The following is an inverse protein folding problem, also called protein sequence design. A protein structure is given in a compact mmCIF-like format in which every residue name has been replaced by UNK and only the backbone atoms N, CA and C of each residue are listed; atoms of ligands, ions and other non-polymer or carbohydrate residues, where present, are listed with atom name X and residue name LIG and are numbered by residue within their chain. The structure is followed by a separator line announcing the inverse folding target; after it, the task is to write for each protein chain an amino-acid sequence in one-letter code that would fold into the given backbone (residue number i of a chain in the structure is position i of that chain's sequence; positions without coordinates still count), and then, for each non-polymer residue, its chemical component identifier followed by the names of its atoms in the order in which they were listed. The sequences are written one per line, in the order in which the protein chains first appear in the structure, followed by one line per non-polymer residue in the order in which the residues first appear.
data_IF_025137327424
#
_entry.id   IF_025137327424
#
_cell.length_a   1.000
_cell.length_b   1.000
_cell.length_c   1.000
_cell.angle_alpha   90.00
_cell.angle_beta   90.00
_cell.angle_gamma   90.00
#
_symmetry.space_group_name_H-M   'P 1'
#
loop_
_entity.id
_entity.type
_entity.pdbx_description
1 polymer ?
#
# COMPACT_ATOMS: atom_id res chain seq x y z
N UNK A 1 32.91 11.05 14.79
CA UNK A 1 31.17 10.45 15.27
C UNK A 1 30.70 10.63 13.84
N UNK A 2 30.86 9.81 13.20
CA UNK A 2 29.88 9.12 11.45
C UNK A 2 28.36 9.17 11.86
N UNK A 3 28.24 10.66 11.30
CA UNK A 3 26.25 10.64 10.57
C UNK A 3 26.20 9.46 10.02
N UNK A 4 25.27 8.38 10.88
CA UNK A 4 24.83 7.04 9.84
C UNK A 4 23.79 7.77 9.08
N UNK A 5 23.99 7.51 7.76
CA UNK A 5 23.05 8.09 6.74
C UNK A 5 21.80 7.39 6.88
N UNK A 6 20.65 8.30 7.58
CA UNK A 6 19.23 7.74 7.42
C UNK A 6 18.93 7.17 6.16
N UNK A 7 19.40 5.92 5.90
CA UNK A 7 18.55 5.06 4.72
C UNK A 7 17.02 5.72 4.60
N UNK A 8 16.84 6.25 3.74
CA UNK A 8 15.29 6.80 3.30
C UNK A 8 14.40 5.36 3.68
N UNK A 9 13.18 5.37 4.10
CA UNK A 9 12.84 4.06 4.21
C UNK A 9 12.34 3.85 2.60
N UNK A 10 12.44 2.27 2.87
CA UNK A 10 12.12 2.18 1.39
C UNK A 10 10.22 2.20 1.54
N UNK A 11 9.82 2.60 0.31
CA UNK A 11 8.14 2.58 -0.02
C UNK A 11 7.97 1.20 -1.10
N UNK A 12 7.82 0.34 -0.82
CA UNK A 12 7.64 -0.93 -1.07
C UNK A 12 6.17 -0.78 -1.80
N UNK A 13 5.62 -0.64 -3.02
CA UNK A 13 4.52 -0.50 -3.55
C UNK A 13 4.08 -2.85 -3.57
N UNK A 14 3.17 -2.66 -2.50
CA UNK A 14 2.22 -4.31 -3.23
C UNK A 14 2.10 -4.34 -4.03
N UNK A 15 2.43 -5.41 -4.77
CA UNK A 15 1.40 -5.71 -6.25
C UNK A 15 -0.09 -5.85 -6.42
N UNK A 16 -0.68 -5.91 -5.05
CA UNK A 16 -1.92 -5.50 -4.67
C UNK A 16 -2.59 -4.33 -4.51
N UNK A 17 -1.51 -3.43 -4.17
CA UNK A 17 -1.77 -1.94 -4.60
C UNK A 17 -2.13 -1.53 -5.78
N UNK A 18 -0.92 -1.91 -6.63
CA UNK A 18 -0.82 -1.69 -8.01
C UNK A 18 -2.07 -2.26 -8.55
N UNK A 19 -2.81 -3.29 -8.15
CA UNK A 19 -4.22 -3.97 -9.22
C UNK A 19 -5.15 -2.92 -8.28
N UNK A 20 -5.27 -2.64 -7.11
CA UNK A 20 -6.59 -1.85 -6.76
C UNK A 20 -6.30 -0.41 -7.54
N UNK A 21 -5.17 0.57 -7.53
CA UNK A 21 -4.99 1.21 -8.05
C UNK A 21 -5.27 1.60 -9.49
N UNK A 22 -5.07 0.38 -10.36
CA UNK A 22 -5.50 0.55 -11.96
C UNK A 22 -7.07 0.11 -12.43
N UNK A 23 -7.70 -0.60 -11.10
CA UNK A 23 -9.15 -0.73 -10.99
C UNK A 23 -9.74 0.69 -10.86
N UNK A 24 -9.45 1.33 -9.81
CA UNK A 24 -9.77 2.97 -9.25
C UNK A 24 -9.85 3.87 -10.61
N UNK A 25 -8.57 3.56 -11.25
CA UNK A 25 -8.66 4.43 -12.34
C UNK A 25 -9.37 4.36 -13.60
N UNK A 26 -9.33 3.31 -13.84
CA UNK A 26 -10.54 2.24 -14.83
C UNK A 26 -11.93 2.85 -14.51
N UNK A 27 -12.52 2.49 -13.11
CA UNK A 27 -13.43 3.06 -13.23
C UNK A 27 -13.98 4.23 -12.59
N UNK A 28 -13.07 5.28 -12.64
CA UNK A 28 -13.33 7.10 -12.67
C UNK A 28 -12.63 7.45 -13.95
N UNK A 29 -12.67 6.34 -15.24
CA UNK A 29 -12.56 6.96 -16.47
C UNK A 29 -11.41 7.55 -16.75
N UNK A 30 -10.54 8.05 -15.72
CA UNK A 30 -9.18 8.18 -15.77
C UNK A 30 -8.29 7.13 -17.09
N UNK A 31 -8.52 5.83 -17.16
CA UNK A 31 -7.11 5.08 -18.04
C UNK A 31 -9.05 4.51 -19.05
N UNK A 32 -8.15 4.27 -20.46
CA UNK A 32 -9.55 3.34 -21.18
C UNK A 32 -9.21 1.67 -20.67
N UNK A 33 -10.08 1.38 -21.08
CA UNK A 33 -10.08 -0.58 -20.92
C UNK A 33 -8.96 -1.32 -21.42
N UNK A 34 -8.44 -0.95 -22.62
CA UNK A 34 -7.47 -1.90 -23.05
C UNK A 34 -6.07 -1.17 -22.13
N UNK A 35 -5.68 -0.04 -21.37
CA UNK A 35 -4.90 0.20 -20.69
C UNK A 35 -5.07 -0.75 -19.17
N UNK A 36 -6.09 -0.99 -18.97
CA UNK A 36 -6.78 -1.39 -17.62
C UNK A 36 -6.19 -3.07 -17.56
N UNK A 37 -7.19 -3.17 -19.02
CA UNK A 37 -7.17 -4.31 -18.93
C UNK A 37 -5.37 -5.49 -18.79
N UNK A 38 -4.88 -4.73 -19.81
CA UNK A 38 -3.52 -4.74 -19.94
C UNK A 38 -2.29 -5.32 -18.62
N UNK A 39 -2.95 -4.04 -18.05
CA UNK A 39 -2.51 -4.03 -17.14
C UNK A 39 -2.67 -5.26 -15.45
N UNK A 40 -4.22 -4.81 -15.50
CA UNK A 40 -4.85 -6.46 -14.91
C UNK A 40 -4.09 -7.78 -15.08
N UNK A 41 -4.02 -7.95 -16.48
CA UNK A 41 -3.61 -9.58 -16.58
C UNK A 41 -2.38 -9.56 -15.98
N UNK A 42 -1.30 -8.50 -16.38
CA UNK A 42 0.12 -8.41 -15.80
C UNK A 42 0.12 -8.61 -14.16
N UNK A 43 -0.57 -7.75 -13.33
CA UNK A 43 -0.62 -7.42 -11.88
C UNK A 43 -1.72 -8.59 -10.83
N UNK A 44 -3.19 -8.89 -11.58
CA UNK A 44 -3.51 -9.94 -10.93
C UNK A 44 -3.02 -11.23 -10.38
N UNK A 45 -2.04 -11.88 -11.19
CA UNK A 45 -1.50 -13.30 -10.59
C UNK A 45 -0.63 -12.79 -9.17
N UNK A 46 0.09 -11.93 -9.49
CA UNK A 46 1.18 -11.44 -8.23
C UNK A 46 0.47 -10.58 -7.20
N UNK A 47 -0.53 -9.88 -7.42
CA UNK A 47 -1.58 -9.80 -6.06
C UNK A 47 -1.81 -10.70 -5.61
N UNK A 48 -2.96 -11.67 -6.21
CA UNK A 48 -3.29 -13.08 -5.48
C UNK A 48 -2.33 -13.67 -4.75
N UNK A 49 -0.82 -13.79 -5.10
CA UNK A 49 0.11 -14.65 -4.47
C UNK A 49 0.45 -13.57 -2.86
N UNK A 50 0.59 -12.15 -3.49
CA UNK A 50 0.88 -11.68 -2.41
C UNK A 50 0.15 -11.41 -1.23
N UNK A 51 -1.43 -11.55 -1.71
CA UNK A 51 -2.57 -11.35 -0.80
C UNK A 51 -2.63 -12.72 0.06
N UNK A 52 -2.30 -13.97 -0.32
CA UNK A 52 -1.93 -14.91 0.05
C UNK A 52 -0.87 -15.52 0.57
N UNK A 53 0.02 -14.88 0.77
CA UNK A 53 1.61 -14.71 1.21
C UNK A 53 1.14 -14.14 2.56
N UNK A 54 0.65 -12.79 2.21
CA UNK A 54 0.60 -12.08 3.37
C UNK A 54 -0.22 -12.04 4.84
N UNK A 55 -1.74 -13.27 3.64
CA UNK A 55 -2.45 -13.67 4.90
C UNK A 55 -1.77 -14.53 5.77
N UNK A 56 -0.94 -15.79 4.93
CA UNK A 56 -0.20 -17.06 5.70
C UNK A 56 0.19 -15.98 7.15
N UNK A 57 1.37 -15.63 6.14
CA UNK A 57 2.51 -14.57 7.25
C UNK A 57 1.79 -13.95 8.69
N UNK A 58 0.75 -13.20 8.04
CA UNK A 58 0.25 -13.16 9.17
C UNK A 58 -1.05 -13.80 10.50
N UNK A 59 -1.55 -14.38 9.93
CA UNK A 59 -2.50 -15.64 10.80
C UNK A 59 -1.61 -16.77 10.88
N UNK A 60 -0.65 -17.49 9.99
CA UNK A 60 -0.19 -18.76 10.32
C UNK A 60 1.10 -18.74 11.09
N UNK A 61 2.13 -17.57 10.62
CA UNK A 61 3.46 -17.40 11.08
C UNK A 61 3.70 -16.68 12.07
N UNK A 62 3.40 -15.37 11.99
CA UNK A 62 3.28 -14.69 13.21
C UNK A 62 2.18 -14.51 14.02
N UNK A 63 1.45 -14.88 13.41
CA UNK A 63 0.26 -15.51 14.75
C UNK A 63 -0.70 -13.73 15.06
N UNK A 64 -0.61 -12.77 14.36
CA UNK A 64 -0.85 -11.54 14.75
C UNK A 64 -2.56 -11.08 14.94
N UNK A 65 -3.31 -12.16 14.42
CA UNK A 65 -4.54 -12.45 14.24
C UNK A 65 -5.14 -13.99 13.15
N UNK A 66 -6.89 -13.88 14.07
CA UNK A 66 -6.95 -15.30 13.50
C UNK A 66 -7.85 -14.89 11.55
N UNK A 67 -8.01 -16.20 11.54
CA UNK A 67 -8.19 -15.65 10.12
C UNK A 67 -10.46 -15.14 10.07
N UNK A 68 -10.86 -15.39 11.26
CA UNK A 68 -11.95 -14.56 11.20
C UNK A 68 -11.63 -13.01 11.25
N UNK A 69 -10.77 -12.47 11.56
CA UNK A 69 -10.17 -11.09 12.33
C UNK A 69 -9.67 -10.93 11.08
N UNK A 70 -8.89 -11.68 10.40
CA UNK A 70 -8.22 -10.89 8.96
C UNK A 70 -9.17 -10.51 8.13
N UNK A 71 -10.45 -11.39 7.71
CA UNK A 71 -11.06 -11.15 7.02
C UNK A 71 -12.29 -10.15 7.49
N UNK A 72 -12.44 -9.81 8.46
CA UNK A 72 -13.29 -9.00 9.31
C UNK A 72 -12.25 -7.12 9.33
N UNK A 73 -11.16 -7.67 9.15
CA UNK A 73 -10.41 -5.86 9.16
C UNK A 73 -10.09 -5.50 7.88
N UNK A 74 -10.20 -7.02 6.92
CA UNK A 74 -10.07 -6.14 4.92
C UNK A 74 -11.44 -5.69 5.07
N UNK A 75 -12.58 -6.01 5.56
CA UNK A 75 -13.72 -5.78 5.28
C UNK A 75 -13.83 -4.41 5.88
N UNK A 76 -13.38 -4.23 7.10
CA UNK A 76 -13.51 -2.55 7.55
C UNK A 76 -12.98 -1.86 6.95
N UNK A 77 -11.67 -2.08 6.67
CA UNK A 77 -10.51 -0.83 6.24
C UNK A 77 -10.70 -1.26 4.33
N UNK A 78 -11.25 -2.09 3.91
CA UNK A 78 -11.56 -1.28 2.25
C UNK A 78 -12.51 -0.14 2.03
N UNK A 79 -11.87 0.62 0.94
CA UNK A 79 -12.47 1.80 0.82
C UNK A 79 -12.42 1.46 -1.18
N UNK A 80 -12.47 2.70 -1.84
CA UNK A 80 -12.68 2.72 -3.14
C UNK A 80 -11.14 2.50 -3.78
N UNK A 81 -10.32 2.46 -3.48
CA UNK A 81 -8.87 2.25 -3.73
C UNK A 81 -8.16 1.38 -3.08
N UNK A 82 -8.93 0.78 -2.23
CA UNK A 82 -8.57 -0.85 -2.18
C UNK A 82 -8.31 -1.77 -1.02
N UNK A 83 -8.37 -2.29 -0.31
CA UNK A 83 -7.84 -3.30 0.97
C UNK A 83 -6.69 -2.55 1.43
N UNK A 84 -6.58 -1.80 2.52
CA UNK A 84 -6.13 -0.71 3.53
C UNK A 84 -5.12 -1.81 4.32
N UNK A 85 -5.71 -2.65 4.55
CA UNK A 85 -5.45 -3.43 5.40
C UNK A 85 -4.52 -4.59 4.94
N UNK A 86 -4.43 -5.23 3.94
CA UNK A 86 -3.55 -5.71 3.34
C UNK A 86 -2.32 -5.45 3.20
N UNK A 87 -2.55 -4.28 2.79
CA UNK A 87 -1.24 -3.27 2.38
C UNK A 87 -0.62 -2.78 3.42
N UNK A 88 -1.24 -2.42 4.94
CA UNK A 88 -0.76 -2.45 5.88
C UNK A 88 -0.10 -3.74 6.79
N UNK A 89 -0.66 -4.89 6.76
CA UNK A 89 -0.15 -6.09 6.99
C UNK A 89 1.37 -6.13 5.71
N UNK A 90 1.52 -6.01 4.65
CA UNK A 90 2.41 -6.02 4.46
C UNK A 90 3.82 -5.40 4.33
N UNK A 91 3.31 -4.23 4.75
CA UNK A 91 3.68 -3.34 5.22
C UNK A 91 5.09 -3.24 5.68
N UNK A 92 4.39 -3.93 7.20
CA UNK A 92 4.99 -4.56 8.18
C UNK A 92 6.00 -5.80 8.36
N UNK A 93 5.25 -6.88 7.26
CA UNK A 93 5.98 -7.76 6.94
C UNK A 93 7.37 -7.35 5.87
N UNK A 94 7.47 -6.51 6.06
CA UNK A 94 8.47 -5.77 4.77
C UNK A 94 9.65 -4.93 5.51
N UNK A 95 9.01 -4.72 6.78
CA UNK A 95 9.80 -3.36 7.64
C UNK A 95 9.40 -2.08 6.61
N UNK A 96 8.69 -1.53 6.38
CA UNK A 96 8.36 -0.76 5.09
C UNK A 96 7.27 0.76 5.92
N UNK A 97 7.45 1.61 5.52
CA UNK A 97 6.23 2.60 5.94
C UNK A 97 5.05 2.40 5.02
N UNK A 98 3.90 2.02 5.85
CA UNK A 98 2.83 2.63 5.59
C UNK A 98 1.90 3.83 5.10
N UNK A 99 1.98 4.21 4.27
CA UNK A 99 1.28 5.75 4.32
C UNK A 99 -0.04 5.05 2.95
N UNK A 100 -0.92 5.84 3.49
CA UNK A 100 -2.46 6.17 3.90
C UNK A 100 -3.10 7.55 3.69
N UNK A 101 -4.13 7.37 3.42
CA UNK A 101 -5.29 8.42 3.60
C UNK A 101 -6.45 7.84 3.67
N UNK A 102 -6.85 6.59 3.45
CA UNK A 102 -7.76 5.92 3.85
C UNK A 102 -8.17 6.38 5.36
N UNK A 103 -9.39 7.12 5.39
CA UNK A 103 -10.09 7.85 6.79
C UNK A 103 -10.17 6.79 8.07
N UNK A 104 -10.43 5.57 7.95
CA UNK A 104 -11.23 4.57 8.79
C UNK A 104 -9.40 4.17 9.42
N UNK A 105 -8.31 3.85 8.92
CA UNK A 105 -7.06 3.62 8.93
C UNK A 105 -6.73 4.59 10.02
N UNK A 106 -6.81 6.14 9.20
CA UNK A 106 -5.93 7.55 10.35
C UNK A 106 -6.74 7.34 11.29
N UNK A 107 -8.10 7.47 11.52
CA UNK A 107 -9.06 7.05 12.55
C UNK A 107 -8.35 6.27 13.53
N UNK A 108 -8.13 5.02 12.99
CA UNK A 108 -7.71 3.83 14.69
C UNK A 108 -6.21 4.10 14.59
N UNK A 109 -5.04 4.46 14.00
CA UNK A 109 -4.26 4.58 13.85
C UNK A 109 -3.38 4.35 15.35
N UNK A 110 -3.69 5.09 16.11
CA UNK A 110 -2.92 4.34 17.24
C UNK A 110 -3.48 3.37 17.77
N UNK A 111 -4.70 2.55 18.19
CA UNK A 111 -5.17 1.15 18.11
C UNK A 111 -4.06 0.18 16.92
N UNK A 112 -3.82 0.46 15.47
CA UNK A 112 -3.90 -0.38 14.76
C UNK A 112 -1.99 -0.50 15.24
N UNK A 113 -1.45 0.73 15.11
CA UNK A 113 -0.09 0.92 15.54
C UNK A 113 0.54 -0.03 16.73
N UNK A 114 -0.43 0.09 17.85
CA UNK A 114 -0.14 -0.52 19.23
C UNK A 114 -0.50 -1.97 19.21
N UNK A 115 -1.23 -2.43 18.30
CA UNK A 115 -1.72 -3.87 17.78
C UNK A 115 -0.89 -4.51 17.03
N UNK A 116 -0.42 -3.88 16.35
CA UNK A 116 0.02 -4.61 14.79
C UNK A 116 1.43 -4.37 15.00
N UNK A 117 2.14 -2.81 15.65
CA UNK A 117 3.06 -2.68 15.40
C UNK A 117 3.43 -1.59 14.18
N UNK A 118 4.38 -1.18 13.38
CA UNK A 118 4.40 -0.53 11.77
C UNK A 118 4.15 0.81 12.15
N UNK A 119 4.54 1.56 11.19
CA UNK A 119 4.74 3.20 10.86
C UNK A 119 3.23 3.62 9.87
N UNK A 120 2.28 4.00 10.24
CA UNK A 120 1.19 4.54 9.70
C UNK A 120 1.40 6.23 9.49
N UNK A 121 1.24 6.46 8.25
CA UNK A 121 1.61 7.69 8.58
C UNK A 121 0.47 8.53 7.14
N UNK A 122 -0.25 9.72 7.26
CA UNK A 122 -0.96 10.05 5.83
C UNK A 122 0.00 10.69 4.67
N UNK A 123 -0.76 10.71 3.43
CA UNK A 123 -0.06 11.18 2.59
C UNK A 123 1.03 12.50 2.61
N UNK A 124 -0.21 13.20 3.50
CA UNK A 124 0.47 14.96 3.13
C UNK A 124 1.69 14.66 4.61
N UNK A 125 1.74 13.87 5.64
CA UNK A 125 2.45 14.23 6.71
C UNK A 125 4.00 13.54 6.06
N UNK A 126 3.62 12.24 5.08
CA UNK A 126 4.85 12.11 4.32
C UNK A 126 5.78 13.08 3.24
N UNK A 127 4.58 13.53 2.54
CA UNK A 127 5.13 14.98 1.66
C UNK A 127 5.89 16.07 2.68
N UNK A 128 4.80 16.00 3.87
CA UNK A 128 5.87 17.36 4.81
C UNK A 128 7.14 16.32 5.27
N UNK A 129 7.56 15.66 5.53
CA UNK A 129 8.65 14.82 5.54
C UNK A 129 9.62 14.52 5.40
N UNK A 130 9.86 14.21 3.45
CA UNK A 130 9.97 13.44 3.22
C UNK A 130 10.72 14.68 2.16
N UNK A 131 9.98 15.75 2.06
CA UNK A 131 9.79 17.33 0.93
C UNK A 131 10.09 16.94 -0.38
N UNK A 132 10.90 17.39 -1.21
CA UNK A 132 11.10 16.83 -2.64
C UNK A 132 11.21 15.38 -3.12
N UNK A 133 11.94 14.70 -1.70
CA UNK A 133 12.20 13.27 -2.32
C UNK A 133 10.96 12.62 -1.58
N UNK A 134 9.86 12.96 -1.59
CA UNK A 134 8.33 12.30 -0.99
C UNK A 134 7.57 12.85 -2.19
N UNK A 135 7.46 14.08 -2.54
CA UNK A 135 6.85 13.83 -3.88
C UNK A 135 7.71 13.50 -5.21
N UNK A 136 8.60 12.80 -5.26
CA UNK A 136 8.85 12.33 -6.38
C UNK A 136 9.02 10.92 -6.62
N UNK A 137 9.14 10.22 -4.90
CA UNK A 137 8.66 9.07 -4.68
C UNK A 137 7.17 8.36 -4.72
N UNK A 138 6.17 9.51 -4.50
CA UNK A 138 4.84 9.61 -5.14
C UNK A 138 4.71 9.85 -7.04
N UNK A 139 5.05 10.61 -7.27
CA UNK A 139 5.10 10.53 -8.84
C UNK A 139 6.12 9.52 -9.17
N UNK A 140 7.16 8.75 -9.25
CA UNK A 140 7.44 7.61 -9.69
C UNK A 140 6.62 6.39 -9.55
N UNK A 141 5.83 6.06 -7.69
CA UNK A 141 4.77 5.19 -8.13
C UNK A 141 3.96 5.41 -8.99
N UNK A 142 3.22 6.66 -9.31
CA UNK A 142 2.47 6.95 -10.21
C UNK A 142 2.80 6.74 -11.68
N UNK A 143 3.96 6.94 -12.12
CA UNK A 143 4.69 6.62 -13.14
C UNK A 143 4.80 5.11 -13.75
N UNK A 144 5.47 4.54 -12.30
CA UNK A 144 5.37 3.33 -13.04
C UNK A 144 4.33 2.15 -13.07
N UNK A 145 3.23 2.88 -12.26
CA UNK A 145 1.63 2.66 -12.28
C UNK A 145 0.86 2.77 -13.54
N UNK A 146 1.23 3.94 -14.19
CA UNK A 146 0.73 4.46 -15.24
C UNK A 146 0.75 4.40 -16.95
N UNK A 147 2.22 3.87 -16.70
CA UNK A 147 3.44 3.57 -18.24
C UNK A 147 3.52 5.31 -18.40
N UNK A 148 3.38 6.42 -17.79
CA UNK A 148 3.34 7.76 -18.33
C UNK A 148 4.90 8.16 -18.27
N UNK A 149 5.68 8.86 -19.18
CA UNK A 149 6.72 8.92 -19.35
C UNK A 149 6.65 10.44 -18.65
N UNK A 150 7.76 10.49 -17.37
CA UNK A 150 7.87 12.07 -16.20
C UNK A 150 7.74 12.96 -17.31
N UNK A 151 6.19 13.81 -16.54
CA UNK A 151 6.45 14.98 -16.90
C UNK A 151 7.97 15.34 -16.49
N UNK A 152 8.63 16.68 -17.53
CA UNK A 152 9.60 17.15 -17.68
C UNK A 152 9.69 18.41 -17.03
#
# INVERSE_FOLDING_TARGET
MGRKKKELPEIKTAALVKLELITHLFLSGQIPFDAYWKAKQRLEPEAKRELEEVRRWAVEEAKLLTDEEWEEFRRIYRDEYGDSFVHYMNSIRHNAMFVTNNPKILADRKKLQKRFGGKIISGEQFQKKMGDVGKQKIDELLSELLGRPRPA
#
